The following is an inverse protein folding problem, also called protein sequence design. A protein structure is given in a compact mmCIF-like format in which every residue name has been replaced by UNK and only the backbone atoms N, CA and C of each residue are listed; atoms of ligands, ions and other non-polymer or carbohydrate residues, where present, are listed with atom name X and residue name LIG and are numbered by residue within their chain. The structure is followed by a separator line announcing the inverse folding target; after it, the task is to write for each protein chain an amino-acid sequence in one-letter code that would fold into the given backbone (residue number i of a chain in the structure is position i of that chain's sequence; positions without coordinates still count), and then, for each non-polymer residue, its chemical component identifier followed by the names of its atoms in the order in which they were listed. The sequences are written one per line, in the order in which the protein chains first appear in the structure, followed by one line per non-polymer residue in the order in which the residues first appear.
data_IF_108304988366
#
_entry.id   IF_108304988366
#
_cell.length_a   1.000
_cell.length_b   1.000
_cell.length_c   1.000
_cell.angle_alpha   90.00
_cell.angle_beta   90.00
_cell.angle_gamma   90.00
#
_symmetry.space_group_name_H-M   'P 1'
#
loop_
_entity.id
_entity.type
_entity.pdbx_description
1 polymer ?
#
# COMPACT_ATOMS: atom_id res chain seq x y z
N UNK A 1 -30.22 58.24 13.03
CA UNK A 1 -30.44 57.82 14.04
C UNK A 1 -29.80 56.74 14.66
N UNK A 2 -29.14 56.29 15.64
CA UNK A 2 -28.55 55.01 16.17
C UNK A 2 -29.02 54.92 17.09
N UNK A 3 -29.01 53.17 17.41
CA UNK A 3 -29.33 52.64 18.28
C UNK A 3 -29.02 51.38 18.68
N UNK A 4 -28.43 51.66 20.41
CA UNK A 4 -27.29 50.47 20.59
C UNK A 4 -28.37 49.56 21.24
N UNK A 5 -27.67 48.13 20.80
CA UNK A 5 -28.43 47.21 21.66
C UNK A 5 -27.28 46.69 22.32
N UNK A 6 -27.25 46.33 23.87
CA UNK A 6 -26.68 45.93 25.00
C UNK A 6 -26.56 44.53 24.78
N UNK A 7 -25.29 43.92 25.42
CA UNK A 7 -24.95 42.57 25.54
C UNK A 7 -24.54 42.77 27.10
N UNK A 8 -24.78 41.51 27.67
CA UNK A 8 -24.25 41.64 28.49
C UNK A 8 -23.04 40.05 29.19
N UNK A 9 -21.82 41.00 29.99
CA UNK A 9 -20.76 39.89 29.91
C UNK A 9 -20.88 38.88 31.38
N UNK A 10 -21.25 37.71 31.79
CA UNK A 10 -20.83 36.76 33.01
C UNK A 10 -19.56 36.81 33.33
N UNK A 11 -19.49 37.10 35.11
CA UNK A 11 -18.02 37.32 36.06
C UNK A 11 -17.75 36.16 36.23
N UNK A 12 -16.11 36.81 36.29
CA UNK A 12 -15.41 34.99 36.95
C UNK A 12 -14.85 35.47 38.01
N UNK A 13 -15.36 34.27 38.91
CA UNK A 13 -14.90 34.26 40.12
C UNK A 13 -13.56 33.77 40.63
N UNK A 14 -12.62 34.63 41.66
CA UNK A 14 -11.26 34.07 41.88
C UNK A 14 -11.95 33.39 43.21
N UNK A 15 -11.22 32.32 43.61
CA UNK A 15 -10.73 31.76 45.06
C UNK A 15 -9.63 31.54 45.26
N UNK A 16 -8.70 32.21 45.65
CA UNK A 16 -6.87 31.30 45.84
C UNK A 16 -7.35 30.91 47.06
N UNK A 17 -6.73 29.72 47.53
CA UNK A 17 -5.20 29.66 48.16
C UNK A 17 -4.44 28.19 48.86
N UNK A 18 -3.54 27.88 49.21
CA UNK A 18 -2.40 28.47 49.03
C UNK A 18 -1.39 26.90 49.37
N UNK A 19 0.03 27.25 48.90
CA UNK A 19 1.10 26.47 49.46
C UNK A 19 1.55 25.21 49.08
N UNK A 20 2.82 24.92 48.92
CA UNK A 20 4.15 24.23 49.67
C UNK A 20 3.71 22.48 49.45
N UNK A 21 4.15 21.64 49.27
CA UNK A 21 4.39 20.47 49.90
C UNK A 21 6.25 19.87 49.55
N UNK A 22 7.21 20.72 49.85
CA UNK A 22 8.48 19.66 50.29
C UNK A 22 8.44 18.50 50.19
N UNK A 23 8.99 17.60 49.38
CA UNK A 23 8.95 16.34 49.29
C UNK A 23 10.24 16.23 50.23
N UNK A 24 10.72 15.47 50.96
CA UNK A 24 11.83 14.66 51.45
C UNK A 24 11.49 13.33 52.01
N UNK A 25 12.23 11.87 51.87
CA UNK A 25 12.39 10.89 52.64
C UNK A 25 13.26 9.61 51.85
N UNK A 26 14.11 9.71 51.95
CA UNK A 26 15.26 8.83 52.14
C UNK A 26 15.29 7.19 51.24
N UNK A 27 16.22 6.96 51.07
CA UNK A 27 16.67 5.86 49.82
C UNK A 27 16.29 4.42 50.47
N UNK A 28 15.39 3.49 49.52
CA UNK A 28 15.29 1.95 50.08
C UNK A 28 16.40 0.81 49.38
N UNK A 29 17.31 0.19 49.72
CA UNK A 29 17.22 -1.23 49.90
C UNK A 29 17.26 -1.91 48.51
N UNK A 30 19.06 -2.20 48.16
CA UNK A 30 19.08 -3.09 47.43
C UNK A 30 18.84 -4.37 48.03
N UNK A 31 18.25 -5.43 47.05
CA UNK A 31 17.18 -6.70 47.44
C UNK A 31 17.80 -7.66 46.42
N UNK A 32 18.83 -8.48 46.97
CA UNK A 32 19.29 -9.44 46.10
C UNK A 32 18.33 -10.53 45.71
N UNK A 33 18.11 -11.13 45.10
CA UNK A 33 17.25 -12.47 44.63
C UNK A 33 18.33 -13.36 43.83
N UNK A 34 18.43 -14.73 44.56
CA UNK A 34 19.43 -15.59 44.58
C UNK A 34 19.72 -16.21 42.66
N UNK A 35 20.78 -16.57 42.37
CA UNK A 35 21.33 -17.31 41.57
C UNK A 35 20.92 -18.83 41.93
N UNK A 36 20.59 -19.21 40.56
CA UNK A 36 19.92 -20.55 40.54
C UNK A 36 20.78 -20.66 39.86
N UNK A 37 22.02 -21.86 39.87
CA UNK A 37 22.90 -22.85 39.21
C UNK A 37 22.22 -23.72 39.06
N UNK A 38 21.81 -23.86 37.80
CA UNK A 38 21.06 -25.58 37.01
C UNK A 38 22.77 -26.02 36.57
N UNK A 39 23.36 -27.03 36.84
CA UNK A 39 23.98 -28.59 36.87
C UNK A 39 23.28 -28.81 35.42
N UNK A 40 24.02 -29.29 34.46
CA UNK A 40 23.43 -29.77 33.33
C UNK A 40 24.02 -31.63 33.73
N UNK A 41 22.79 -32.42 33.89
CA UNK A 41 23.64 -34.10 33.89
C UNK A 41 23.95 -34.19 32.61
N UNK A 42 25.05 -35.09 32.90
CA UNK A 42 25.52 -35.84 31.59
C UNK A 42 24.75 -36.86 31.50
N UNK A 43 24.25 -36.77 30.56
CA UNK A 43 23.93 -38.42 29.78
C UNK A 43 24.76 -38.63 28.65
N UNK A 44 25.93 -40.04 28.64
CA UNK A 44 26.50 -40.18 27.89
C UNK A 44 25.67 -40.97 26.53
N UNK A 45 25.27 -40.52 25.69
CA UNK A 45 25.00 -41.49 24.43
C UNK A 45 25.90 -41.59 23.23
N UNK A 46 26.49 -43.32 23.31
CA UNK A 46 27.40 -43.45 22.45
C UNK A 46 27.68 -43.16 21.27
N UNK A 47 29.18 -42.38 20.17
CA UNK A 47 29.24 -42.44 19.36
C UNK A 47 29.30 -43.40 18.54
N UNK A 48 28.01 -44.08 17.84
CA UNK A 48 28.18 -44.96 16.42
C UNK A 48 28.36 -45.20 15.09
N UNK A 49 29.50 -44.75 14.76
CA UNK A 49 29.94 -44.48 13.38
C UNK A 49 29.64 -45.44 12.28
N UNK A 50 28.70 -45.08 11.28
CA UNK A 50 27.40 -46.08 10.39
C UNK A 50 28.14 -45.09 9.61
N UNK A 51 28.92 -45.82 8.15
CA UNK A 51 28.76 -45.27 6.86
C UNK A 51 28.07 -44.90 6.07
N UNK A 52 28.01 -43.89 5.67
CA UNK A 52 27.05 -43.38 4.36
C UNK A 52 27.28 -44.37 3.07
N UNK A 53 25.58 -44.75 2.76
CA UNK A 53 25.50 -44.74 1.18
C UNK A 53 25.58 -43.48 0.16
N UNK A 54 26.23 -43.34 -1.01
CA UNK A 54 25.98 -42.69 -1.74
C UNK A 54 24.74 -43.23 -2.65
N UNK A 55 23.40 -42.07 -2.20
CA UNK A 55 21.91 -41.82 -2.50
C UNK A 55 22.12 -40.54 -3.79
N UNK A 56 22.03 -40.34 -4.98
CA UNK A 56 22.22 -39.06 -6.21
C UNK A 56 20.77 -38.85 -5.40
N UNK A 57 20.86 -37.31 -5.39
CA UNK A 57 19.74 -36.37 -5.30
C UNK A 57 18.96 -36.18 -6.36
N UNK A 58 17.74 -37.40 -6.38
CA UNK A 58 16.89 -36.93 -7.72
C UNK A 58 15.91 -35.62 -6.44
N UNK A 59 15.84 -34.82 -6.97
CA UNK A 59 15.34 -33.27 -6.28
C UNK A 59 13.71 -33.76 -6.19
N UNK A 60 13.14 -34.63 -5.65
CA UNK A 60 12.04 -34.45 -5.03
C UNK A 60 11.25 -32.92 -5.25
N UNK A 61 10.36 -32.68 -6.48
CA UNK A 61 9.76 -31.25 -5.76
C UNK A 61 8.50 -32.05 -4.85
N UNK A 62 8.82 -31.79 -3.76
CA UNK A 62 7.45 -32.15 -2.63
C UNK A 62 6.99 -30.17 -2.54
N UNK A 63 5.89 -30.36 -3.53
CA UNK A 63 5.00 -29.44 -3.80
C UNK A 63 4.09 -29.31 -2.65
N UNK A 64 4.35 -28.94 -1.41
CA UNK A 64 3.74 -28.31 -0.09
C UNK A 64 2.79 -27.34 -0.74
N UNK A 65 1.40 -28.02 -0.88
CA UNK A 65 0.24 -27.71 -0.94
C UNK A 65 -0.04 -26.67 0.33
N UNK A 66 0.77 -25.49 0.56
CA UNK A 66 0.37 -24.98 1.68
C UNK A 66 -0.50 -24.38 1.94
N UNK A 67 -1.42 -24.71 3.46
CA UNK A 67 -2.48 -24.25 3.45
C UNK A 67 -2.68 -22.38 4.14
N UNK A 68 -3.44 -21.84 2.92
CA UNK A 68 -3.01 -20.40 3.37
C UNK A 68 -3.91 -19.98 4.16
N UNK A 69 -5.16 -20.59 4.77
CA UNK A 69 -5.57 -20.51 6.22
C UNK A 69 -4.38 -20.61 7.37
N UNK A 70 -3.38 -21.52 7.38
CA UNK A 70 -2.42 -21.36 8.18
C UNK A 70 -1.92 -20.63 8.00
N UNK A 71 -1.23 -19.94 7.05
CA UNK A 71 -0.19 -19.51 6.76
C UNK A 71 -0.43 -17.92 6.71
N UNK A 72 -1.51 -17.34 6.60
CA UNK A 72 -2.10 -16.06 6.16
C UNK A 72 -1.24 -15.25 6.69
N UNK A 73 -1.18 -15.42 8.41
CA UNK A 73 -0.32 -13.76 9.37
C UNK A 73 0.87 -14.00 8.34
N UNK A 74 1.71 -14.84 8.12
CA UNK A 74 2.90 -14.46 7.27
C UNK A 74 3.00 -14.08 5.68
N UNK A 75 1.80 -14.46 5.38
CA UNK A 75 1.15 -13.70 4.02
C UNK A 75 1.05 -12.26 4.33
N UNK A 76 0.36 -11.59 5.28
CA UNK A 76 0.04 -10.31 5.63
C UNK A 76 1.49 -10.02 6.62
N UNK A 77 2.76 -10.34 6.21
CA UNK A 77 3.93 -9.34 6.67
C UNK A 77 3.98 -9.47 8.09
N UNK A 78 3.36 -10.40 9.01
CA UNK A 78 3.64 -10.42 10.56
C UNK A 78 5.21 -10.29 10.83
N UNK A 79 6.07 -11.15 10.03
CA UNK A 79 7.74 -10.71 10.14
C UNK A 79 7.97 -10.41 9.12
N UNK A 80 7.80 -9.08 8.77
CA UNK A 80 8.04 -8.66 7.56
C UNK A 80 8.28 -8.83 5.96
N UNK A 81 7.57 -10.22 5.76
CA UNK A 81 7.92 -11.48 4.36
C UNK A 81 9.54 -11.75 4.34
N UNK A 82 10.04 -11.97 5.60
CA UNK A 82 11.44 -12.27 6.35
C UNK A 82 11.87 -14.28 5.76
N UNK A 83 12.72 -14.44 4.92
CA UNK A 83 12.76 -15.37 3.86
C UNK A 83 11.03 -15.89 3.06
N UNK A 84 10.58 -14.80 2.95
CA UNK A 84 9.29 -15.04 1.78
C UNK A 84 9.14 -14.36 0.59
N UNK A 85 10.62 -13.17 0.38
CA UNK A 85 10.79 -12.58 -0.49
C UNK A 85 11.94 -13.00 -1.97
N UNK A 86 13.12 -13.45 -0.79
CA UNK A 86 14.28 -14.22 -1.51
C UNK A 86 14.05 -15.36 -1.58
N UNK A 87 14.42 -16.80 -1.64
CA UNK A 87 13.31 -16.61 -3.16
C UNK A 87 12.21 -16.48 -2.88
N UNK A 88 11.11 -15.68 -4.19
CA UNK A 88 9.43 -15.33 -3.66
C UNK A 88 8.94 -16.61 -3.55
N UNK A 89 8.40 -16.80 -2.30
CA UNK A 89 7.53 -17.97 -1.72
C UNK A 89 6.34 -18.44 -2.61
N UNK A 90 6.30 -19.40 -2.91
CA UNK A 90 5.01 -19.35 -4.28
C UNK A 90 3.85 -19.32 -3.52
N UNK A 91 3.41 -19.54 -2.03
CA UNK A 91 2.43 -18.73 -1.50
C UNK A 91 1.93 -17.17 -1.64
N UNK A 92 3.55 -16.71 -1.24
CA UNK A 92 3.41 -14.80 -1.46
C UNK A 92 3.18 -14.68 -2.75
N UNK A 93 3.83 -15.39 -3.85
CA UNK A 93 3.98 -14.70 -5.59
C UNK A 93 1.83 -14.93 -5.64
N UNK A 94 1.59 -16.46 -5.16
CA UNK A 94 0.27 -16.74 -5.68
C UNK A 94 -0.83 -15.80 -5.22
N UNK A 95 -0.78 -15.15 -3.99
CA UNK A 95 -1.43 -13.82 -3.10
C UNK A 95 -1.02 -12.00 -3.86
N UNK A 96 -0.04 -11.94 -3.74
CA UNK A 96 0.86 -11.07 -5.26
C UNK A 96 -0.33 -11.16 -6.20
N UNK A 97 -0.19 -11.83 -7.16
CA UNK A 97 -1.36 -11.87 -8.32
C UNK A 97 -2.61 -11.98 -7.52
N UNK A 98 -3.03 -12.61 -7.09
CA UNK A 98 -4.17 -12.46 -6.59
C UNK A 98 -4.67 -11.29 -6.06
N UNK A 99 -4.30 -10.37 -5.73
CA UNK A 99 -4.43 -8.81 -5.29
C UNK A 99 -4.08 -7.69 -6.37
N UNK A 100 -3.36 -8.36 -7.05
CA UNK A 100 -3.18 -7.60 -8.39
C UNK A 100 -4.75 -8.18 -9.62
N UNK A 101 -4.76 -9.00 -9.14
CA UNK A 101 -6.09 -8.84 -10.02
C UNK A 101 -7.36 -8.32 -9.42
N UNK A 102 -6.93 -8.24 -7.95
CA UNK A 102 -8.05 -7.51 -7.79
C UNK A 102 -8.35 -5.89 -8.20
N UNK A 103 -7.04 -5.12 -8.52
CA UNK A 103 -6.74 -4.23 -8.60
C UNK A 103 -6.61 -3.85 -10.11
N UNK A 104 -6.84 -4.87 -11.13
CA UNK A 104 -6.92 -4.98 -12.31
C UNK A 104 -8.60 -4.66 -12.70
N UNK A 105 -9.58 -5.43 -11.69
CA UNK A 105 -10.71 -5.85 -12.08
C UNK A 105 -10.91 -4.27 -12.05
N UNK A 106 -10.44 -3.29 -11.34
CA UNK A 106 -10.61 -1.39 -11.46
C UNK A 106 -10.42 -1.19 -12.95
N UNK A 107 -9.36 -1.67 -13.58
CA UNK A 107 -9.25 -1.70 -14.98
C UNK A 107 -10.15 -1.70 -15.71
N UNK A 108 -10.68 -2.64 -15.89
CA UNK A 108 -11.49 -3.45 -16.53
C UNK A 108 -13.29 -2.74 -16.65
N UNK A 109 -13.18 -2.82 -14.98
CA UNK A 109 -14.79 -2.53 -14.85
C UNK A 109 -15.27 -0.36 -15.03
N UNK A 110 -13.70 0.10 -15.36
CA UNK A 110 -13.59 1.95 -15.21
C UNK A 110 -14.11 2.11 -16.79
N UNK A 111 -15.22 2.99 -16.73
CA UNK A 111 -15.29 3.31 -18.21
C UNK A 111 -14.78 4.81 -18.51
N UNK A 112 -13.96 4.63 -19.76
CA UNK A 112 -13.69 5.24 -20.48
C UNK A 112 -14.05 6.25 -21.85
N UNK A 113 -15.44 5.52 -21.98
CA UNK A 113 -15.92 5.77 -23.35
C UNK A 113 -16.08 7.30 -23.01
N UNK A 114 -15.89 8.57 -23.62
CA UNK A 114 -16.44 9.79 -23.17
C UNK A 114 -17.93 10.10 -23.68
N UNK A 115 -18.43 9.07 -24.97
CA UNK A 115 -19.67 9.13 -25.65
C UNK A 115 -20.92 8.60 -24.04
N UNK A 116 -20.24 7.86 -22.68
CA UNK A 116 -20.68 7.14 -22.06
C UNK A 116 -21.57 7.91 -20.46
N UNK A 117 -22.94 7.72 -20.39
CA UNK A 117 -23.16 8.26 -19.22
C UNK A 117 -22.70 7.94 -18.08
N UNK A 118 -21.91 6.99 -18.19
CA UNK A 118 -21.64 6.56 -16.95
C UNK A 118 -19.92 6.68 -17.09
N UNK A 119 -19.28 7.80 -17.72
CA UNK A 119 -17.72 8.24 -18.52
C UNK A 119 -17.21 8.04 -16.92
N UNK A 120 -16.03 8.22 -16.66
CA UNK A 120 -15.32 8.48 -15.33
C UNK A 120 -15.68 7.61 -13.98
N UNK A 121 -16.57 6.76 -14.38
CA UNK A 121 -17.64 5.99 -13.40
C UNK A 121 -17.08 4.00 -13.77
N UNK A 122 -18.04 3.27 -12.69
CA UNK A 122 -17.81 2.10 -12.97
C UNK A 122 -19.17 1.76 -13.63
N UNK A 123 -18.83 1.29 -14.78
CA UNK A 123 -19.70 0.73 -15.99
C UNK A 123 -20.73 -0.64 -15.50
N UNK A 124 -20.52 -1.20 -13.82
CA UNK A 124 -21.24 -2.07 -13.59
C UNK A 124 -21.94 -1.70 -11.90
N UNK A 125 -22.74 -2.57 -11.97
CA UNK A 125 -23.77 -2.37 -10.64
C UNK A 125 -22.78 -2.43 -9.36
N UNK A 126 -22.70 -1.96 -8.37
CA UNK A 126 -22.07 -2.99 -6.98
C UNK A 126 -21.67 -4.58 -6.79
N UNK A 127 -23.15 -5.12 -6.79
CA UNK A 127 -23.35 -6.77 -6.42
C UNK A 127 -23.09 -7.36 -7.88
N UNK A 128 -22.90 -6.83 -9.13
CA UNK A 128 -22.74 -7.54 -10.22
C UNK A 128 -21.24 -7.44 -10.49
N UNK A 129 -20.81 -6.47 -10.62
CA UNK A 129 -19.01 -5.62 -11.09
C UNK A 129 -17.86 -7.13 -10.97
N UNK A 130 -18.04 -8.12 -10.07
CA UNK A 130 -16.73 -8.78 -10.30
C UNK A 130 -17.61 -10.07 -11.14
N UNK A 131 -18.52 -10.16 -11.23
CA UNK A 131 -18.98 -10.63 -12.28
C UNK A 131 -18.97 -10.62 -13.48
N UNK A 132 -19.64 -9.19 -13.57
CA UNK A 132 -19.51 -9.08 -14.61
C UNK A 132 -17.65 -8.49 -15.69
N UNK A 133 -16.93 -8.52 -15.03
CA UNK A 133 -15.56 -8.30 -15.37
C UNK A 133 -14.78 -10.17 -15.13
N UNK A 134 -15.46 -11.01 -14.93
CA UNK A 134 -15.29 -12.63 -15.04
C UNK A 134 -14.36 -12.87 -13.95
N UNK A 135 -15.09 -12.69 -12.43
CA UNK A 135 -14.27 -13.01 -11.13
C UNK A 135 -15.50 -13.16 -10.09
N UNK A 136 -16.85 -13.86 -10.51
CA UNK A 136 -17.43 -14.07 -9.97
C UNK A 136 -17.08 -15.46 -8.86
N UNK A 137 -16.13 -16.00 -9.07
CA UNK A 137 -15.71 -16.49 -8.09
C UNK A 137 -14.46 -16.70 -7.07
N UNK A 138 -14.26 -15.39 -7.47
CA UNK A 138 -13.28 -14.34 -6.37
C UNK A 138 -13.56 -14.58 -4.92
N UNK A 139 -14.92 -15.10 -4.61
CA UNK A 139 -15.03 -15.26 -3.01
C UNK A 139 -15.45 -14.03 -2.59
N UNK A 140 -15.54 -12.76 -3.10
CA UNK A 140 -15.47 -11.53 -2.71
C UNK A 140 -17.05 -10.53 -3.20
N UNK A 141 -17.21 -10.06 -2.37
CA UNK A 141 -18.61 -9.25 -2.56
C UNK A 141 -17.95 -7.72 -2.51
N UNK A 142 -18.71 -7.20 -3.23
CA UNK A 142 -18.40 -5.21 -2.91
C UNK A 142 -19.04 -4.57 -2.58
N UNK A 143 -18.57 -3.81 -1.14
CA UNK A 143 -19.60 -3.41 -0.19
C UNK A 143 -19.72 -1.75 -0.51
N UNK A 144 -18.69 -1.04 -1.17
CA UNK A 144 -18.90 0.41 -1.58
C UNK A 144 -17.62 1.00 -2.35
N UNK A 145 -18.01 1.81 -3.58
CA UNK A 145 -17.34 2.34 -4.45
C UNK A 145 -16.79 3.27 -3.95
N UNK A 146 -15.70 3.65 -4.02
CA UNK A 146 -14.99 4.80 -3.79
C UNK A 146 -14.41 5.73 -5.13
N UNK A 147 -15.22 7.05 -4.69
CA UNK A 147 -14.81 8.30 -5.35
C UNK A 147 -13.87 9.12 -4.86
N UNK A 148 -13.26 10.09 -5.81
CA UNK A 148 -12.38 11.39 -5.47
C UNK A 148 -12.53 11.73 -6.33
N UNK A 149 -12.81 13.55 -6.05
CA UNK A 149 -13.27 14.64 -6.50
C UNK A 149 -11.62 15.18 -6.20
N UNK A 150 -10.50 15.53 -7.39
CA UNK A 150 -9.60 16.57 -7.73
C UNK A 150 -10.22 17.89 -7.53
N UNK A 151 -9.32 18.72 -6.55
CA UNK A 151 -9.82 20.51 -6.79
C UNK A 151 -9.47 20.94 -7.92
N UNK A 152 -8.87 19.96 -8.93
CA UNK A 152 -8.13 20.62 -10.07
C UNK A 152 -9.35 20.56 -11.15
N UNK A 153 -9.75 21.47 -11.32
CA UNK A 153 -10.19 21.88 -13.26
C UNK A 153 -9.70 21.33 -14.29
N UNK A 154 -10.11 19.96 -14.67
CA UNK A 154 -10.08 19.62 -15.74
C UNK A 154 -11.55 19.73 -16.28
N UNK A 155 -10.79 20.44 -17.84
CA UNK A 155 -11.89 20.61 -18.91
C UNK A 155 -12.47 19.51 -19.22
N UNK A 156 -13.73 19.06 -18.68
CA UNK A 156 -14.96 18.11 -19.39
C UNK A 156 -15.52 18.71 -20.51
N UNK A 157 -15.42 18.08 -21.45
CA UNK A 157 -16.46 18.30 -22.86
C UNK A 157 -17.73 18.24 -22.37
N UNK A 158 -18.58 19.16 -21.82
CA UNK A 158 -19.55 19.73 -21.60
C UNK A 158 -20.08 19.12 -20.37
N UNK A 159 -19.46 19.02 -19.25
CA UNK A 159 -20.34 18.62 -17.74
C UNK A 159 -19.50 19.03 -16.45
N UNK A 160 -19.63 19.58 -15.59
CA UNK A 160 -19.41 19.62 -14.03
C UNK A 160 -18.72 18.89 -13.61
N UNK A 161 -17.78 19.15 -12.57
CA UNK A 161 -16.89 18.14 -12.11
C UNK A 161 -17.58 17.41 -11.10
N UNK A 162 -17.43 16.10 -11.74
CA UNK A 162 -18.39 15.44 -10.83
C UNK A 162 -17.23 13.65 -10.73
N UNK A 163 -17.32 13.60 -8.76
CA UNK A 163 -16.55 12.84 -8.37
C UNK A 163 -16.33 11.35 -9.52
N UNK A 164 -14.89 11.20 -9.57
CA UNK A 164 -14.39 9.87 -10.55
C UNK A 164 -14.24 8.58 -9.70
N UNK A 165 -14.52 8.02 -10.09
CA UNK A 165 -14.46 6.07 -9.63
C UNK A 165 -12.82 5.80 -9.46
N UNK A 166 -12.17 6.05 -7.96
CA UNK A 166 -10.88 5.22 -8.11
C UNK A 166 -11.10 4.02 -7.27
N UNK A 167 -11.54 3.21 -6.73
CA UNK A 167 -11.55 1.90 -6.67
C UNK A 167 -13.03 1.47 -5.59
N UNK A 168 -12.79 0.39 -5.00
CA UNK A 168 -13.61 -0.74 -4.22
C UNK A 168 -13.42 -1.41 -3.14
N UNK A 169 -14.47 -1.18 -2.14
CA UNK A 169 -13.66 -1.86 -0.91
C UNK A 169 -15.00 -3.46 -1.35
N UNK A 170 -14.05 -4.17 -1.15
CA UNK A 170 -15.14 -5.60 -0.96
C UNK A 170 -14.68 -6.36 0.25
N UNK A 171 -15.34 -7.93 0.76
CA UNK A 171 -15.38 -8.21 1.84
C UNK A 171 -15.33 -9.96 1.41
N UNK A 172 -14.06 -10.83 1.76
CA UNK A 172 -14.42 -11.85 1.74
C UNK A 172 -15.77 -12.65 2.49
N UNK A 173 -16.72 -13.04 1.20
CA UNK A 173 -17.31 -14.62 1.50
C UNK A 173 -17.00 -15.89 2.76
N UNK A 174 -17.90 -15.85 3.31
CA UNK A 174 -17.69 -17.47 4.05
C UNK A 174 -17.36 -18.54 3.85
N UNK A 175 -16.93 -18.82 2.74
CA UNK A 175 -16.68 -19.61 1.60
C UNK A 175 -15.19 -19.25 1.48
N UNK A 176 -14.84 -18.12 1.30
CA UNK A 176 -13.36 -17.47 1.30
C UNK A 176 -12.98 -17.52 2.10
N UNK A 177 -13.81 -17.22 3.89
CA UNK A 177 -13.04 -17.57 4.65
C UNK A 177 -12.22 -18.47 5.25
N UNK A 178 -13.17 -19.23 4.93
CA UNK A 178 -12.24 -21.40 5.06
C UNK A 178 -11.23 -21.46 4.63
N UNK A 179 -11.03 -20.89 3.30
CA UNK A 179 -10.02 -21.34 2.22
C UNK A 179 -8.63 -20.35 2.96
N UNK A 180 -9.19 -18.50 3.48
CA UNK A 180 -8.46 -17.65 3.60
C UNK A 180 -7.57 -17.41 5.36
N UNK A 181 -8.47 -18.64 6.22
CA UNK A 181 -8.45 -18.88 7.51
C UNK A 181 -8.60 -17.02 8.55
N UNK A 182 -9.30 -16.36 7.92
CA UNK A 182 -9.70 -15.30 8.05
C UNK A 182 -10.64 -14.14 6.83
N UNK A 183 -11.71 -13.60 7.64
CA UNK A 183 -11.99 -12.12 7.69
C UNK A 183 -11.50 -11.39 6.47
N UNK A 184 -10.74 -10.96 5.34
CA UNK A 184 -10.31 -10.01 4.74
C UNK A 184 -11.45 -9.27 3.92
N UNK A 185 -11.08 -7.52 4.34
CA UNK A 185 -11.91 -6.72 4.21
C UNK A 185 -10.74 -6.19 2.89
N UNK A 186 -10.97 -5.91 1.67
CA UNK A 186 -9.84 -5.74 0.43
C UNK A 186 -10.97 -4.38 0.09
N UNK A 187 -9.30 -3.21 0.55
CA UNK A 187 -9.75 -1.77 -0.18
C UNK A 187 -8.79 -2.04 -1.42
N UNK A 188 -9.06 -1.30 -2.83
CA UNK A 188 -8.62 -2.11 -3.94
C UNK A 188 -8.64 -0.42 -4.40
N UNK A 189 -7.67 0.36 -5.58
CA UNK A 189 -7.92 1.71 -5.80
C UNK A 189 -6.59 1.51 -7.03
N UNK A 190 -7.17 2.00 -8.21
CA UNK A 190 -6.73 2.10 -9.72
C UNK A 190 -5.67 3.20 -9.53
N UNK A 191 -5.06 3.38 -10.16
CA UNK A 191 -4.24 4.45 -11.13
C UNK A 191 -5.20 5.69 -11.80
N UNK A 192 -4.07 6.07 -12.47
CA UNK A 192 -4.05 7.37 -13.09
C UNK A 192 -4.62 6.53 -14.94
N UNK A 193 -5.62 6.45 -15.30
CA UNK A 193 -5.86 6.38 -16.71
C UNK A 193 -5.91 7.40 -17.31
N UNK A 194 -5.96 8.76 -17.22
CA UNK A 194 -6.20 9.96 -17.77
C UNK A 194 -4.87 11.13 -17.52
N UNK A 195 -4.28 11.48 -18.49
CA UNK A 195 -3.80 12.28 -18.80
C UNK A 195 -2.39 12.47 -18.14
N UNK A 196 -1.04 12.68 -18.54
CA UNK A 196 0.06 12.85 -17.72
C UNK A 196 0.34 13.86 -16.61
N UNK A 197 -0.62 14.98 -16.93
CA UNK A 197 -0.49 16.12 -16.78
C UNK A 197 -0.59 15.83 -14.33
N UNK A 198 -1.47 14.89 -14.06
CA UNK A 198 -1.60 14.37 -12.76
C UNK A 198 -0.43 13.97 -12.46
N UNK A 199 0.44 13.13 -13.23
CA UNK A 199 1.70 13.07 -12.37
C UNK A 199 2.58 14.00 -12.12
N UNK A 200 2.38 14.89 -13.11
CA UNK A 200 3.10 15.88 -12.94
C UNK A 200 2.72 17.18 -11.42
N UNK A 201 1.32 16.97 -11.49
CA UNK A 201 0.65 17.60 -10.40
C UNK A 201 1.17 16.92 -8.73
N UNK A 202 0.61 15.45 -8.86
CA UNK A 202 1.51 14.86 -7.59
C UNK A 202 2.85 14.77 -7.55
N UNK A 203 3.13 15.50 -7.97
CA UNK A 203 5.02 15.77 -7.48
C UNK A 203 5.17 17.31 -6.91
N UNK A 204 3.94 18.15 -6.20
CA UNK A 204 4.39 19.14 -5.71
C UNK A 204 5.33 19.84 -4.81
N UNK A 205 4.76 18.76 -3.66
CA UNK A 205 5.88 19.61 -2.22
C UNK A 205 5.23 18.28 -1.39
N UNK A 206 6.36 18.45 -0.21
CA UNK A 206 5.69 17.61 1.01
C UNK A 206 5.08 18.62 1.93
N UNK A 207 3.81 18.18 1.90
CA UNK A 207 2.76 19.04 3.46
C UNK A 207 2.42 17.70 4.62
N UNK A 208 2.31 18.51 6.20
CA UNK A 208 2.28 17.76 6.87
C UNK A 208 0.88 17.18 6.52
N UNK A 209 0.57 15.73 6.74
CA UNK A 209 -0.47 15.31 6.84
C UNK A 209 -1.79 15.26 7.85
N UNK A 210 -1.77 15.44 8.93
CA UNK A 210 -2.88 16.28 9.75
C UNK A 210 -4.10 15.44 9.78
N UNK A 211 -3.94 14.09 9.74
CA UNK A 211 -5.30 13.13 9.66
C UNK A 211 -5.76 13.07 11.08
N UNK A 212 -5.09 12.83 12.09
CA UNK A 212 -5.10 12.46 13.66
C UNK A 212 -5.55 14.04 13.78
N UNK A 213 -6.54 14.79 14.08
CA UNK A 213 -6.96 15.49 14.68
C UNK A 213 -6.37 16.24 15.71
N UNK A 214 -6.31 15.12 16.77
CA UNK A 214 -5.89 14.80 18.37
C UNK A 214 -4.32 15.06 17.96
N UNK A 215 -3.31 14.64 17.26
CA UNK A 215 -2.44 14.55 17.40
C UNK A 215 -1.80 14.89 15.68
N UNK A 216 -1.71 16.49 15.40
CA UNK A 216 -1.48 16.64 14.09
C UNK A 216 -0.18 16.24 13.18
N UNK A 217 1.29 15.77 14.16
CA UNK A 217 2.33 15.37 13.89
C UNK A 217 3.01 16.11 12.83
N UNK A 218 3.67 17.64 12.79
CA UNK A 218 3.81 18.17 11.81
C UNK A 218 5.09 18.40 11.31
N UNK A 219 5.93 17.00 11.63
CA UNK A 219 6.98 16.41 11.18
C UNK A 219 6.66 15.42 10.09
N UNK A 220 5.14 14.77 10.31
CA UNK A 220 5.25 13.33 9.41
C UNK A 220 4.06 14.10 8.37
N UNK A 221 5.41 14.08 6.92
CA UNK A 221 4.77 14.75 5.42
C UNK A 221 4.35 13.82 4.82
N UNK A 222 3.58 14.17 3.78
CA UNK A 222 3.15 13.39 2.57
C UNK A 222 3.17 14.04 1.43
N UNK A 223 2.98 13.68 -0.05
CA UNK A 223 2.73 14.40 -0.88
C UNK A 223 1.68 15.38 -0.75
N UNK A 224 1.44 16.45 -1.39
CA UNK A 224 0.52 17.14 -1.07
C UNK A 224 -0.81 16.91 -2.46
N UNK A 225 -0.32 16.48 -3.44
CA UNK A 225 -1.56 15.70 -4.56
C UNK A 225 -1.91 14.58 -4.18
N UNK A 226 -1.16 13.81 -3.34
CA UNK A 226 -2.01 12.28 -2.83
C UNK A 226 -3.19 13.00 -1.34
N UNK A 227 -2.40 13.42 -1.03
CA UNK A 227 -3.05 14.24 0.71
C UNK A 227 -4.99 14.72 -0.09
N UNK A 228 -4.45 15.60 -1.04
CA UNK A 228 -5.53 16.91 -1.56
C UNK A 228 -6.43 15.77 -2.23
N UNK A 229 -6.09 14.82 -3.31
CA UNK A 229 -7.21 13.79 -3.53
C UNK A 229 -7.99 12.49 -2.64
N UNK A 230 -7.10 12.25 -1.22
CA UNK A 230 -8.07 12.01 -0.65
C UNK A 230 -8.73 12.54 0.53
N UNK A 231 -8.27 13.74 0.79
CA UNK A 231 -9.36 14.96 1.94
C UNK A 231 -9.98 16.02 1.82
N UNK A 232 -10.05 15.74 0.07
CA UNK A 232 -10.94 16.54 -0.51
C UNK A 232 -12.54 16.76 -0.55
N UNK A 233 -13.11 17.51 0.02
CA UNK A 233 -14.66 16.47 -0.26
C UNK A 233 -15.78 18.39 -1.21
N UNK A 234 -16.54 17.68 -1.81
CA UNK A 234 -17.52 18.43 -2.63
C UNK A 234 -18.92 18.03 -1.94
N UNK A 235 -18.49 19.62 -0.97
CA UNK A 235 -19.69 19.73 -0.08
C UNK A 235 -21.31 19.96 -0.69
N UNK A 236 -21.00 20.48 -2.05
CA UNK A 236 -22.39 21.23 -2.75
C UNK A 236 -23.34 20.30 -3.80
N UNK A 237 -22.19 19.52 -4.11
CA UNK A 237 -23.26 19.20 -5.55
C UNK A 237 -23.66 17.38 -5.52
N UNK A 238 -23.25 16.40 -4.94
CA UNK A 238 -24.01 14.88 -4.60
C UNK A 238 -23.68 14.16 -3.42
N UNK A 239 -23.39 15.15 -2.39
CA UNK A 239 -23.73 14.37 -0.99
C UNK A 239 -22.39 13.87 -0.85
N UNK A 240 -21.53 13.33 -1.55
CA UNK A 240 -20.64 12.46 -1.23
C UNK A 240 -19.64 13.04 -0.72
N UNK A 241 -19.67 12.67 0.64
CA UNK A 241 -18.17 13.04 1.63
C UNK A 241 -16.81 12.70 0.80
N UNK A 242 -15.63 12.94 0.99
CA UNK A 242 -14.12 13.00 0.89
C UNK A 242 -14.10 11.57 0.73
N UNK A 243 -13.13 11.08 -0.38
CA UNK A 243 -12.33 9.64 -0.44
C UNK A 243 -12.13 8.80 1.18
N UNK A 244 -11.81 9.97 1.62
CA UNK A 244 -11.42 9.46 3.12
C UNK A 244 -12.40 9.08 4.01
N UNK A 245 -13.25 9.95 4.39
CA UNK A 245 -14.95 9.59 4.68
C UNK A 245 -15.66 8.11 4.27
N UNK A 246 -15.59 8.42 2.41
CA UNK A 246 -16.09 7.15 2.20
C UNK A 246 -15.57 6.01 3.21
N UNK A 247 -14.14 5.93 2.52
CA UNK A 247 -13.39 5.29 3.09
C UNK A 247 -13.56 4.47 4.63
N UNK A 248 -12.96 5.87 5.52
CA UNK A 248 -12.98 5.20 6.71
C UNK A 248 -14.57 5.15 7.59
N UNK A 249 -15.33 5.77 6.82
CA UNK A 249 -16.88 5.01 7.14
C UNK A 249 -17.01 3.54 7.15
N UNK A 250 -16.95 3.31 6.18
CA UNK A 250 -16.98 1.67 5.14
C UNK A 250 -16.25 0.96 6.06
N UNK A 251 -15.17 1.10 6.04
CA UNK A 251 -14.15 0.42 6.98
C UNK A 251 -14.85 0.26 8.61
N UNK A 252 -15.12 1.29 9.04
CA UNK A 252 -15.51 1.15 10.53
C UNK A 252 -17.02 0.31 10.32
N UNK A 253 -18.12 0.16 9.31
CA UNK A 253 -19.23 -0.06 9.17
C UNK A 253 -18.60 -1.83 9.43
N UNK A 254 -17.42 -1.97 8.92
CA UNK A 254 -17.40 -4.11 8.14
C UNK A 254 -16.57 -4.37 9.30
N UNK A 255 -15.86 -3.40 10.21
CA UNK A 255 -14.94 -4.00 11.29
C UNK A 255 -16.33 -4.17 12.55
N UNK A 256 -17.13 -3.34 12.67
CA UNK A 256 -18.28 -3.74 13.98
C UNK A 256 -19.42 -4.82 13.20
N UNK A 257 -19.30 -4.95 12.34
CA UNK A 257 -20.44 -6.24 11.28
C UNK A 257 -19.83 -7.63 11.48
N UNK A 258 -18.30 -7.48 11.48
CA UNK A 258 -17.55 -8.91 12.12
C UNK A 258 -16.91 -8.73 13.02
N UNK A 259 -17.36 -7.93 13.69
CA UNK A 259 -16.48 -8.32 15.64
C UNK A 259 -16.87 -9.55 15.98
N UNK A 260 -15.83 -9.94 16.65
CA UNK A 260 -15.66 -11.78 17.15
C UNK A 260 -14.64 -11.92 16.42
N UNK A 261 -14.30 -12.07 15.07
CA UNK A 261 -13.66 -13.31 13.80
C UNK A 261 -12.43 -12.64 13.62
N UNK A 262 -11.69 -13.52 12.93
CA UNK A 262 -9.96 -13.16 12.69
C UNK A 262 -10.29 -12.38 11.76
N UNK A 263 -10.41 -10.29 11.85
CA UNK A 263 -9.89 -9.73 10.32
C UNK A 263 -8.85 -9.65 9.76
N UNK A 264 -8.77 -9.03 8.79
CA UNK A 264 -7.45 -8.69 8.13
C UNK A 264 -7.86 -7.20 7.61
N UNK A 265 -7.35 -6.24 6.94
CA UNK A 265 -7.42 -4.95 6.22
C UNK A 265 -6.35 -5.31 4.96
N UNK A 266 -6.78 -5.79 4.38
CA UNK A 266 -5.96 -5.58 3.07
C UNK A 266 -6.26 -4.73 1.85
N UNK A 267 -5.07 -3.67 1.77
CA UNK A 267 -5.16 -2.60 0.64
C UNK A 267 -4.50 -3.15 -0.28
N UNK A 268 -4.87 -2.42 -1.60
CA UNK A 268 -4.05 -3.42 -3.03
C UNK A 268 -4.35 -1.89 -3.99
N UNK A 269 -2.97 -1.36 -4.36
CA UNK A 269 -3.14 -0.41 -5.58
C UNK A 269 -2.08 -0.37 -6.51
N UNK A 270 -2.20 0.32 -7.65
CA UNK A 270 -0.88 0.40 -8.84
C UNK A 270 -0.62 1.79 -8.57
N UNK A 271 0.38 2.29 -9.30
CA UNK A 271 0.97 3.46 -9.39
C UNK A 271 0.01 4.40 -8.35
N UNK A 272 -0.84 5.92 -8.77
CA UNK A 272 -0.97 6.52 -7.92
C UNK A 272 -1.89 5.92 -6.93
N UNK A 273 -2.42 4.65 -7.08
CA UNK A 273 -3.57 3.93 -6.06
C UNK A 273 -2.74 3.35 -4.94
N UNK A 274 -1.94 2.94 -5.26
CA UNK A 274 -0.71 2.48 -4.27
C UNK A 274 -0.08 3.68 -2.92
N UNK A 275 -0.34 5.11 -3.77
CA UNK A 275 -0.22 5.61 -2.74
C UNK A 275 -0.83 5.97 -2.19
N UNK A 276 -2.61 6.12 -2.76
CA UNK A 276 -3.19 6.14 -1.74
C UNK A 276 -3.85 4.80 -0.63
N UNK A 277 -3.67 3.81 -0.84
CA UNK A 277 -3.62 2.32 -0.28
C UNK A 277 -2.31 2.66 0.96
N UNK A 278 -1.72 3.12 0.92
CA UNK A 278 -0.33 3.84 2.03
C UNK A 278 -1.09 4.47 2.78
N UNK A 279 -1.31 6.11 2.09
CA UNK A 279 -2.24 6.98 2.82
C UNK A 279 -3.42 6.42 4.22
N UNK A 280 -3.95 5.46 3.60
CA UNK A 280 -5.19 5.25 4.30
C UNK A 280 -4.86 3.90 5.33
N UNK A 281 -3.92 3.12 5.15
CA UNK A 281 -3.35 2.24 5.73
C UNK A 281 -2.38 3.08 6.84
N UNK A 282 -2.19 4.11 6.90
CA UNK A 282 -1.13 4.97 7.26
C UNK A 282 -2.75 5.63 8.55
N UNK A 283 -3.80 6.15 8.17
CA UNK A 283 -5.27 7.04 8.37
C UNK A 283 -5.89 5.80 9.39
N UNK A 284 -6.03 4.96 9.21
CA UNK A 284 -6.51 3.42 9.95
C UNK A 284 -5.66 3.08 11.29
N UNK A 285 -4.25 3.36 11.28
CA UNK A 285 -3.76 2.87 12.08
C UNK A 285 -3.68 3.82 13.11
N UNK A 286 -3.13 5.29 12.80
CA UNK A 286 -2.56 6.54 13.40
C UNK A 286 -4.71 6.38 13.73
N UNK A 287 -5.40 6.54 13.60
CA UNK A 287 -6.63 6.75 14.27
C UNK A 287 -7.30 5.48 15.23
N UNK A 288 -5.80 4.30 15.03
CA UNK A 288 -6.67 3.21 16.40
C UNK A 288 -7.37 2.28 15.36
N UNK A 289 -8.14 2.81 14.59
CA UNK A 289 -9.55 1.80 14.11
C UNK A 289 -9.31 0.53 13.82
N UNK A 290 -8.07 0.21 13.73
CA UNK A 290 -7.37 -1.33 13.94
C UNK A 290 -7.13 -2.10 15.38
N UNK A 291 -7.53 -1.34 16.41
CA UNK A 291 -7.15 -2.10 17.38
C UNK A 291 -8.24 -2.68 18.12
N UNK A 292 -8.11 -3.80 18.52
CA UNK A 292 -9.25 -4.53 19.55
C UNK A 292 -9.15 -3.95 20.86
N UNK A 293 -10.11 -3.99 21.44
CA UNK A 293 -9.91 -3.76 23.31
C UNK A 293 -9.30 -4.56 23.65
N UNK A 294 -9.32 -6.11 23.28
CA UNK A 294 -8.79 -7.28 24.06
C UNK A 294 -8.31 -8.12 23.71
N UNK A 295 -7.77 -8.13 22.29
CA UNK A 295 -7.45 -9.23 20.83
C UNK A 295 -6.55 -8.95 20.53
N UNK A 296 -5.79 -7.87 20.81
CA UNK A 296 -4.30 -7.18 19.66
C UNK A 296 -4.91 -6.47 18.69
N UNK A 297 -3.98 -5.89 17.70
CA UNK A 297 -4.09 -5.13 16.38
C UNK A 297 -4.84 -6.53 15.62
N UNK A 298 -6.07 -5.73 14.38
CA UNK A 298 -6.18 -6.05 13.47
C UNK A 298 -5.03 -5.83 12.09
N UNK A 299 -4.47 -6.78 11.28
CA UNK A 299 -3.66 -6.59 10.62
C UNK A 299 -3.99 -5.88 9.64
N UNK A 300 -2.83 -4.63 8.81
CA UNK A 300 -3.37 -3.59 8.13
C UNK A 300 -2.01 -4.00 6.98
N UNK A 301 -2.62 -4.24 5.50
CA UNK A 301 -1.17 -4.58 4.69
C UNK A 301 -1.73 -4.04 3.56
N UNK A 302 -0.95 -3.41 3.01
CA UNK A 302 -0.56 -3.01 1.58
C UNK A 302 0.54 -3.68 0.40
N UNK A 303 -0.72 -4.23 -0.76
CA UNK A 303 0.40 -4.48 -2.11
C UNK A 303 0.40 -3.46 -2.91
N UNK A 304 1.45 -3.01 -2.70
CA UNK A 304 1.96 -1.83 -3.90
C UNK A 304 2.55 -2.25 -5.20
N UNK A 305 1.75 -1.91 -6.18
CA UNK A 305 2.28 -2.29 -7.65
C UNK A 305 2.56 -0.96 -8.19
N UNK A 306 4.01 -0.65 -8.38
CA UNK A 306 4.55 -0.01 -9.04
C UNK A 306 4.36 1.48 -8.98
N UNK A 307 4.09 1.67 -6.83
CA UNK A 307 3.48 3.20 -6.58
C UNK A 307 5.11 3.94 -5.97
N UNK A 308 5.04 5.32 -6.29
CA UNK A 308 5.32 5.79 -6.34
C UNK A 308 6.10 6.14 -4.65
N UNK A 309 7.15 7.05 -4.20
CA UNK A 309 7.03 7.35 -2.90
C UNK A 309 5.98 8.19 -2.32
N UNK A 310 5.25 8.06 -0.72
CA UNK A 310 4.34 8.59 -0.40
C UNK A 310 4.79 9.72 0.49
N UNK A 311 5.63 9.74 1.38
CA UNK A 311 6.11 10.70 2.03
C UNK A 311 7.09 10.87 2.39
N UNK A 312 7.84 12.04 3.97
CA UNK A 312 9.19 12.01 4.42
C UNK A 312 9.53 10.47 4.99
N UNK A 313 10.73 10.75 5.32
CA UNK A 313 11.31 9.52 6.62
C UNK A 313 10.57 9.48 7.50
N UNK A 314 10.02 10.90 7.87
CA UNK A 314 9.39 10.62 8.98
C UNK A 314 7.74 9.68 9.11
N UNK A 315 7.41 10.35 7.61
CA UNK A 315 6.13 9.27 7.55
C UNK A 315 6.55 7.37 7.50
N UNK A 316 7.59 7.32 6.77
CA UNK A 316 8.25 6.23 6.99
C UNK A 316 8.32 5.29 8.08
N UNK A 317 9.03 6.25 9.31
CA UNK A 317 9.22 5.96 10.85
C UNK A 317 7.84 5.50 11.21
N UNK A 318 6.77 6.32 11.02
CA UNK A 318 5.60 6.51 11.73
C UNK A 318 4.63 5.36 10.90
N UNK A 319 4.75 4.90 9.76
CA UNK A 319 3.96 3.54 9.45
C UNK A 319 4.41 2.49 9.98
N UNK A 320 6.08 2.33 10.27
CA UNK A 320 6.74 1.30 10.84
C UNK A 320 6.34 1.19 12.35
N UNK A 321 6.36 2.47 13.06
CA UNK A 321 6.16 2.40 14.31
C UNK A 321 4.53 2.08 14.74
N UNK A 322 3.47 2.15 13.95
CA UNK A 322 1.93 2.08 13.51
C UNK A 322 1.90 0.64 13.46
N UNK A 323 2.89 -0.21 13.31
CA UNK A 323 3.02 -1.62 12.41
C UNK A 323 1.97 -1.96 11.29
N UNK A 324 2.50 -1.03 10.52
CA UNK A 324 1.48 -1.24 8.90
C UNK A 324 2.53 -1.85 7.94
N UNK A 325 1.95 -2.74 7.53
CA UNK A 325 2.34 -3.52 6.65
C UNK A 325 2.80 -3.00 4.88
N UNK A 326 3.94 -2.83 3.85
CA UNK A 326 3.57 -2.23 2.83
C UNK A 326 4.49 -3.48 2.40
N UNK A 327 4.33 -4.23 1.23
CA UNK A 327 5.06 -4.80 0.05
C UNK A 327 5.08 -4.00 -1.12
N UNK A 328 6.20 -3.73 -1.21
CA UNK A 328 6.52 -3.26 -2.51
C UNK A 328 6.63 -4.00 -3.71
N UNK A 329 6.01 -4.36 -4.74
CA UNK A 329 6.01 -5.08 -6.23
C UNK A 329 6.73 -3.70 -7.07
N UNK A 330 7.64 -4.02 -7.56
CA UNK A 330 8.49 -2.71 -8.46
C UNK A 330 8.97 -3.70 -9.37
N UNK A 331 9.04 -2.62 -10.61
CA UNK A 331 9.70 -2.82 -11.44
C UNK A 331 10.92 -2.20 -11.79
N UNK A 332 12.45 -3.00 -12.28
CA UNK A 332 13.68 -1.89 -12.34
C UNK A 332 13.35 -1.07 -13.34
N UNK A 333 12.92 -0.92 -14.29
CA UNK A 333 12.72 -0.55 -15.82
C UNK A 333 11.56 0.79 -15.28
N UNK A 334 10.62 0.71 -13.91
CA UNK A 334 9.68 1.49 -13.91
C UNK A 334 10.59 2.62 -13.32
N UNK A 335 9.98 4.36 -14.07
CA UNK A 335 10.77 5.29 -13.65
C UNK A 335 9.82 5.77 -12.41
N UNK A 336 8.67 5.24 -12.14
CA UNK A 336 7.81 6.03 -11.21
C UNK A 336 7.61 5.59 -9.91
N UNK A 337 8.19 4.26 -9.53
CA UNK A 337 8.64 3.56 -8.43
C UNK A 337 9.96 4.30 -8.05
N UNK A 338 10.65 5.52 -8.68
CA UNK A 338 11.62 6.35 -8.22
C UNK A 338 11.17 7.47 -8.11
N UNK A 339 10.17 7.79 -8.42
CA UNK A 339 9.79 8.95 -8.03
C UNK A 339 8.89 9.22 -6.26
N UNK A 340 8.58 10.34 -5.87
CA UNK A 340 9.64 11.66 -6.39
C UNK A 340 10.84 11.76 -5.80
N UNK A 341 11.89 12.10 -6.49
CA UNK A 341 13.72 12.58 -6.10
C UNK A 341 14.34 11.96 -6.40
N UNK A 342 14.51 11.96 -8.11
CA UNK A 342 15.82 11.31 -8.77
C UNK A 342 16.99 11.24 -8.40
N UNK A 343 17.15 12.39 -7.41
CA UNK A 343 18.89 12.94 -6.82
C UNK A 343 19.12 12.57 -5.90
N UNK A 344 18.05 12.82 -4.20
CA UNK A 344 19.04 12.87 -3.35
C UNK A 344 18.36 11.06 -2.94
N UNK A 345 18.85 10.32 -3.09
CA UNK A 345 18.88 8.95 -2.44
C UNK A 345 19.99 8.70 -1.15
N UNK A 346 18.74 7.68 -0.73
CA UNK A 346 19.28 7.16 1.10
C UNK A 346 21.17 7.11 1.18
N UNK A 347 21.60 6.95 -0.14
CA UNK A 347 22.99 6.75 0.09
C UNK A 347 23.80 7.76 0.61
N UNK A 348 23.14 8.97 0.82
CA UNK A 348 23.74 9.93 1.73
C UNK A 348 23.89 9.53 3.56
N UNK A 349 23.01 8.85 3.78
CA UNK A 349 22.99 8.11 4.64
C UNK A 349 24.64 7.66 5.25
N UNK A 350 25.02 7.04 4.22
CA UNK A 350 26.27 6.39 4.50
C UNK A 350 27.36 6.88 4.38
N UNK A 351 27.59 8.10 3.98
CA UNK A 351 28.23 9.35 4.25
C UNK A 351 28.62 10.19 5.67
N UNK A 352 27.35 10.01 6.17
CA UNK A 352 26.82 11.53 7.08
C UNK A 352 27.07 10.56 8.94
N UNK A 353 27.95 9.65 8.78
CA UNK A 353 28.67 8.92 10.25
C UNK A 353 28.39 10.62 11.28
N UNK A 354 27.64 11.11 11.97
CA UNK A 354 27.55 11.28 12.62
C UNK A 354 26.80 13.40 12.91
N UNK A 355 26.20 13.45 11.64
CA UNK A 355 25.70 14.97 11.71
C UNK A 355 24.34 14.30 10.61
N UNK A 356 23.47 14.51 11.81
CA UNK A 356 22.24 14.64 11.30
C UNK A 356 21.69 16.19 10.77
N UNK A 357 21.91 16.34 9.13
CA UNK A 357 21.60 17.47 8.76
C UNK A 357 20.02 17.99 8.71
N UNK A 358 19.53 19.09 8.81
CA UNK A 358 18.50 19.16 9.32
C UNK A 358 17.43 19.37 8.01
N UNK A 359 18.01 18.96 6.82
CA UNK A 359 17.09 18.92 5.58
C UNK A 359 16.89 17.14 5.49
N UNK A 360 17.68 16.38 6.12
CA UNK A 360 17.55 15.06 5.94
C UNK A 360 15.72 14.26 6.19
N UNK A 361 14.94 15.01 6.93
CA UNK A 361 13.34 15.06 6.86
C UNK A 361 12.64 15.75 5.95
N UNK A 362 13.13 16.07 5.00
CA UNK A 362 13.01 17.09 3.37
C UNK A 362 12.64 16.11 2.36
N UNK A 363 13.21 14.94 2.50
CA UNK A 363 13.53 13.77 1.67
C UNK A 363 12.20 12.70 1.32
N UNK A 364 11.98 12.34 0.22
CA UNK A 364 10.81 11.06 0.10
C UNK A 364 11.47 9.89 0.40
N UNK A 365 11.04 8.78 1.36
CA UNK A 365 11.38 7.60 1.34
C UNK A 365 10.04 6.75 1.16
N UNK A 366 11.06 5.67 0.57
CA UNK A 366 10.08 4.36 0.57
C UNK A 366 9.66 3.58 1.78
N UNK A 367 8.28 3.39 1.98
CA UNK A 367 7.52 2.48 3.06
C UNK A 367 7.48 1.18 2.52
N UNK A 368 8.36 0.10 3.80
CA UNK A 368 7.67 -1.47 3.48
C UNK A 368 8.90 -2.20 2.59
N UNK A 369 8.75 -2.88 2.70
CA UNK A 369 9.93 -4.44 2.35
C UNK A 369 9.48 -4.42 0.73
N UNK A 370 10.39 -4.64 -0.09
CA UNK A 370 10.46 -4.15 -1.82
C UNK A 370 10.87 -5.87 -2.83
N UNK A 371 10.01 -5.93 -3.34
CA UNK A 371 9.78 -7.31 -4.31
C UNK A 371 10.73 -6.66 -5.57
N UNK A 372 11.89 -6.85 -6.41
CA UNK A 372 12.46 -6.36 -7.10
C UNK A 372 11.95 -7.22 -8.43
N UNK A 373 10.96 -6.97 -9.62
CA UNK A 373 11.23 -7.82 -10.71
C UNK A 373 11.66 -6.93 -11.49
N UNK A 374 12.88 -8.29 -11.58
CA UNK A 374 14.12 -7.67 -12.36
C UNK A 374 14.10 -8.23 -13.88
N UNK A 375 13.62 -7.78 -15.26
CA UNK A 375 13.60 -8.29 -16.49
C UNK A 375 13.74 -7.74 -18.00
N UNK A 376 13.89 -8.51 -18.94
CA UNK A 376 14.63 -8.09 -20.11
C UNK A 376 14.09 -6.39 -20.29
N UNK A 377 15.26 -5.81 -21.10
CA UNK A 377 15.16 -4.30 -21.60
C UNK A 377 14.19 -4.23 -22.72
N UNK A 378 12.67 -3.48 -21.83
CA UNK A 378 11.49 -3.51 -22.71
C UNK A 378 12.18 -1.43 -22.78
N UNK A 379 12.32 -1.18 -24.00
CA UNK A 379 12.59 -0.02 -24.52
C UNK A 379 10.97 1.21 -23.91
N UNK A 380 10.17 0.40 -23.97
CA UNK A 380 8.99 1.22 -23.58
C UNK A 380 8.65 1.66 -22.08
N UNK A 381 8.50 2.75 -21.65
CA UNK A 381 8.72 2.97 -20.29
C UNK A 381 6.77 2.68 -19.76
N UNK A 382 6.14 2.78 -20.76
CA UNK A 382 4.64 2.46 -20.65
C UNK A 382 3.50 0.96 -20.39
N UNK A 383 5.17 0.17 -20.84
CA UNK A 383 4.79 -1.02 -20.93
C UNK A 383 5.07 -1.37 -19.56
N UNK A 384 6.15 -1.09 -19.39
CA UNK A 384 6.74 -1.48 -17.70
C UNK A 384 5.90 -1.05 -16.48
N UNK A 385 5.45 0.08 -16.64
CA UNK A 385 4.32 0.06 -15.66
C UNK A 385 3.21 -0.12 -15.69
N UNK A 386 3.05 -0.66 -16.83
CA UNK A 386 1.34 -1.57 -16.84
C UNK A 386 1.27 -2.33 -15.88
N UNK A 387 0.04 -2.37 -14.90
CA UNK A 387 -0.49 -3.33 -14.02
C UNK A 387 -0.17 -5.02 -14.61
N UNK A 388 -0.79 -5.55 -16.00
CA UNK A 388 -0.96 -6.37 -16.66
C UNK A 388 0.86 -7.39 -16.58
N UNK A 389 1.61 -6.48 -17.07
CA UNK A 389 3.21 -6.21 -17.28
C UNK A 389 3.28 -7.16 -15.53
N UNK A 390 3.12 -6.19 -14.31
CA UNK A 390 3.93 -6.80 -13.10
C UNK A 390 3.03 -8.49 -12.86
N UNK A 391 1.75 -8.72 -13.25
CA UNK A 391 1.22 -9.73 -13.40
C UNK A 391 1.38 -10.82 -13.61
N UNK A 392 1.85 -10.35 -15.38
CA UNK A 392 2.40 -11.73 -16.08
C UNK A 392 3.96 -11.65 -16.15
N UNK A 393 4.68 -10.98 -15.29
CA UNK A 393 5.76 -11.60 -14.94
C UNK A 393 5.92 -12.53 -13.54
N UNK A 394 5.04 -12.02 -12.73
CA UNK A 394 4.83 -12.87 -11.53
C UNK A 394 4.25 -14.08 -11.61
N UNK A 395 3.76 -14.72 -12.55
CA UNK A 395 3.02 -15.56 -13.21
C UNK A 395 4.35 -16.46 -13.83
N UNK A 396 4.92 -15.65 -14.50
CA UNK A 396 6.66 -16.83 -15.01
C UNK A 396 7.37 -17.11 -13.87
N UNK A 397 7.77 -18.69 -13.80
CA UNK A 397 8.12 -19.42 -13.33
C UNK A 397 9.74 -19.21 -13.50
N UNK A 398 9.91 -18.87 -14.54
CA UNK A 398 11.53 -18.84 -14.56
C UNK A 398 12.97 -17.59 -13.58
N UNK A 399 12.40 -17.33 -12.30
CA UNK A 399 13.16 -16.34 -12.28
C UNK A 399 14.37 -16.30 -11.59
N UNK A 400 14.67 -17.99 -11.79
CA UNK A 400 16.30 -18.32 -11.40
C UNK A 400 17.44 -19.21 -11.66
N UNK A 401 16.74 -19.76 -12.86
CA UNK A 401 17.44 -20.45 -14.04
C UNK A 401 17.51 -19.63 -15.39
N UNK A 402 18.06 -18.73 -15.87
CA UNK A 402 18.59 -18.34 -17.22
C UNK A 402 20.40 -17.97 -17.19
N UNK A 403 21.32 -18.32 -16.46
CA UNK A 403 22.20 -18.22 -16.84
C UNK A 403 23.13 -19.50 -17.44
N UNK A 404 22.50 -20.51 -18.06
CA UNK A 404 22.67 -21.80 -18.66
C UNK A 404 21.69 -22.32 -18.89
N UNK A 405 21.43 -21.59 -20.66
CA UNK A 405 20.60 -22.27 -21.84
C UNK A 405 20.00 -21.19 -23.05
N UNK A 406 20.75 -21.44 -24.58
CA UNK A 406 20.55 -20.42 -25.37
C UNK A 406 18.70 -20.42 -26.07
N UNK A 407 18.04 -20.83 -25.34
CA UNK A 407 16.46 -21.01 -25.79
C UNK A 407 15.54 -19.59 -25.66
N UNK A 408 16.60 -18.57 -26.42
CA UNK A 408 15.98 -17.37 -26.19
C UNK A 408 14.89 -16.69 -27.14
N UNK A 409 14.83 -17.31 -28.19
CA UNK A 409 13.57 -17.44 -29.27
C UNK A 409 12.13 -17.73 -28.78
N UNK A 410 11.97 -18.81 -28.70
CA UNK A 410 10.97 -19.62 -28.43
C UNK A 410 9.67 -18.99 -27.52
N UNK A 411 10.87 -18.07 -26.06
CA UNK A 411 9.93 -17.54 -25.21
C UNK A 411 9.67 -15.83 -25.85
N UNK A 412 10.00 -15.47 -26.45
CA UNK A 412 9.85 -14.10 -27.01
C UNK A 412 8.71 -14.35 -27.51
N UNK A 413 8.47 -15.51 -28.32
CA UNK A 413 7.37 -15.72 -29.42
C UNK A 413 5.99 -15.63 -28.22
N UNK A 414 6.25 -16.53 -27.36
CA UNK A 414 4.98 -16.97 -26.20
C UNK A 414 4.42 -16.13 -25.31
N UNK A 415 5.68 -15.05 -24.62
CA UNK A 415 5.31 -13.63 -24.31
C UNK A 415 4.54 -12.83 -24.81
N UNK A 416 4.96 -12.56 -26.48
CA UNK A 416 4.20 -11.65 -27.02
C UNK A 416 3.21 -12.13 -27.64
N UNK A 417 2.70 -13.48 -27.71
CA UNK A 417 1.43 -13.80 -27.90
C UNK A 417 0.16 -13.46 -26.70
N UNK A 418 0.72 -13.76 -25.71
CA UNK A 418 0.00 -13.32 -24.44
C UNK A 418 0.03 -11.39 -24.38
N UNK A 419 1.03 -10.81 -24.91
CA UNK A 419 0.91 -9.60 -24.68
C UNK A 419 -0.06 -8.91 -25.78
N UNK A 420 0.14 -9.66 -27.29
CA UNK A 420 -0.94 -8.98 -28.18
C UNK A 420 -2.25 -9.17 -27.97
N UNK A 421 -2.83 -10.65 -27.33
CA UNK A 421 -3.82 -10.73 -26.78
C UNK A 421 -4.38 -10.18 -25.41
N UNK A 422 -3.45 -9.02 -25.36
CA UNK A 422 -4.12 -8.14 -24.28
C UNK A 422 -4.35 -6.59 -24.07
N UNK A 423 -3.81 -6.54 -25.81
CA UNK A 423 -4.38 -5.17 -26.05
C UNK A 423 -5.67 -4.30 -26.56
N UNK A 424 -6.44 -3.96 -25.65
CA UNK A 424 -7.72 -2.88 -25.61
C UNK A 424 -7.87 -1.81 -24.99
N UNK A 425 -6.81 -0.98 -24.51
CA UNK A 425 -6.29 -0.05 -23.28
C UNK A 425 -5.70 0.81 -24.39
N UNK A 426 -6.41 2.08 -24.82
CA UNK A 426 -5.40 3.50 -25.27
C UNK A 426 -3.92 3.69 -25.29
N UNK A 427 -3.11 3.54 -25.51
CA UNK A 427 -1.54 3.40 -25.08
C UNK A 427 -0.87 5.00 -25.72
N UNK A 428 -1.66 5.57 -26.21
CA UNK A 428 -0.91 6.92 -26.79
C UNK A 428 -0.35 7.69 -25.70
N UNK A 429 -0.66 8.07 -24.65
CA UNK A 429 -0.16 9.40 -23.84
C UNK A 429 0.89 9.02 -23.26
N UNK A 430 1.41 7.85 -22.92
CA UNK A 430 2.26 7.86 -22.08
C UNK A 430 3.77 7.90 -22.77
N UNK A 431 3.50 7.54 -23.79
CA UNK A 431 5.18 7.47 -24.74
C UNK A 431 5.62 8.96 -25.06
N UNK A 432 5.05 10.11 -24.93
CA UNK A 432 5.14 11.40 -25.57
C UNK A 432 5.65 11.73 -23.66
N UNK A 433 5.85 11.20 -22.78
CA UNK A 433 5.54 11.85 -20.91
C UNK A 433 7.40 10.94 -21.05
N UNK A 434 7.32 10.02 -21.16
CA UNK A 434 9.00 9.33 -20.91
C UNK A 434 10.17 10.06 -22.26
N UNK A 435 9.47 10.47 -23.41
CA UNK A 435 10.38 11.28 -24.25
C UNK A 435 10.48 12.67 -23.66
N UNK A 436 9.73 13.40 -22.82
CA UNK A 436 9.78 14.62 -22.81
C UNK A 436 10.26 14.86 -21.39
N UNK A 437 10.02 13.70 -20.08
CA UNK A 437 10.62 14.02 -19.16
C UNK A 437 12.14 13.20 -19.65
N UNK A 438 12.54 12.55 -20.26
CA UNK A 438 14.25 12.59 -20.47
C UNK A 438 14.69 13.37 -21.25
N UNK A 439 14.24 14.47 -21.75
CA UNK A 439 14.47 15.50 -22.54
C UNK A 439 14.58 16.98 -21.76
N UNK A 440 13.99 17.12 -20.67
CA UNK A 440 13.84 17.96 -19.30
C UNK A 440 15.01 17.54 -19.27
N UNK A 441 15.33 16.30 -18.49
CA UNK A 441 16.59 16.01 -17.64
C UNK A 441 17.72 16.21 -18.52
N UNK A 442 18.04 16.03 -20.05
CA UNK A 442 18.88 16.91 -20.65
C UNK A 442 19.41 17.92 -20.48
N UNK A 443 17.62 18.52 -20.67
CA UNK A 443 18.09 20.41 -20.61
C UNK A 443 18.83 20.94 -19.02
N UNK A 444 18.82 20.19 -17.99
CA UNK A 444 19.13 20.74 -16.65
C UNK A 444 20.32 20.34 -16.73
N UNK A 445 20.92 19.49 -17.65
CA UNK A 445 22.53 19.06 -17.37
C UNK A 445 23.34 20.36 -18.44
N UNK A 446 23.15 21.16 -19.16
CA UNK A 446 23.56 22.73 -19.71
C UNK A 446 23.94 23.84 -18.69
#
# INVERSE_FOLDING_TARGET
MATKGMVPRPTINHTGFPTEVRSHSHPFGQVHLPKKTMTPKQSLVNFASVAAPSMGAAAASTSYDYNLACFWREIQGLNNWEDLVEPLHPLLRKEIIRYGEFVAACYKAFDLDPNSKRYLNCKYGRRSMLREIGMEDCGYQVTKYIYATPDIDIPIPNGESCGRWIGYVAVASDDAVRRLGRRDIMITFRGTVTNPEWITNLMSSLTPARLDPYDPRLDVKVEAGFLSLYTSDENDKFGLGSCRQQLLSEVSRLLKEYKGEDVTITLAGHSMGSSLAVLLAYDIAELGLNRKEMDGEIPVTVFSFGGPRVGNSAFKERCEDLGVKVLRIVNVNDPITKLPGVFFNEKFKVLGGKFELPWSCSCYAHVGVEIVLDFFNMQNPSCVHDLQTYIGLLKCRKIARMQKDGDRVDFLDRASELFLSAHNINMFPWIEVASNMVNMFQSQRT
#
